data_IF_378951126643
#
_entry.id   IF_378951126643
#
_cell.length_a   1.000
_cell.length_b   1.000
_cell.length_c   1.000
_cell.angle_alpha   90.00
_cell.angle_beta   90.00
_cell.angle_gamma   90.00
#
_symmetry.space_group_name_H-M   'P 1'
#
loop_
_entity.id
_entity.type
_entity.pdbx_description
1 polymer ?
#
# COMPACT_ATOMS: atom_id res chain seq x y z
N UNK A 1 -36.99 42.72 38.91
CA UNK A 1 -36.11 41.69 38.59
C UNK A 1 -36.23 40.25 38.24
N UNK A 2 -35.40 40.39 36.94
CA UNK A 2 -35.42 38.77 36.40
C UNK A 2 -34.82 37.75 36.54
N UNK A 3 -34.79 36.61 36.82
CA UNK A 3 -34.06 36.11 37.08
C UNK A 3 -34.18 34.42 35.42
N UNK A 4 -32.77 34.76 35.23
CA UNK A 4 -32.58 34.08 34.09
C UNK A 4 -32.38 32.57 34.46
N UNK A 5 -33.29 31.88 33.93
CA UNK A 5 -33.11 30.09 33.99
C UNK A 5 -32.25 29.95 33.09
N UNK A 6 -30.72 29.53 33.22
CA UNK A 6 -29.81 29.23 32.43
C UNK A 6 -30.09 27.67 31.93
N UNK A 7 -30.33 26.96 30.79
CA UNK A 7 -30.78 25.51 30.10
C UNK A 7 -29.37 25.59 29.90
N UNK A 8 -28.71 24.37 31.01
CA UNK A 8 -27.67 24.05 30.55
C UNK A 8 -27.82 22.57 29.35
N UNK A 9 -27.66 23.17 28.30
CA UNK A 9 -27.30 22.06 27.41
C UNK A 9 -25.92 21.01 27.82
N UNK A 10 -27.04 20.07 27.84
CA UNK A 10 -25.64 18.67 27.73
C UNK A 10 -25.18 18.26 26.33
N UNK A 11 -23.86 17.96 26.33
CA UNK A 11 -23.52 17.87 24.95
C UNK A 11 -24.11 16.82 24.36
N UNK A 12 -24.78 16.92 23.27
CA UNK A 12 -25.12 15.79 22.21
C UNK A 12 -24.31 14.72 22.76
N UNK A 13 -24.40 13.56 23.01
CA UNK A 13 -23.62 12.48 22.54
C UNK A 13 -23.98 12.41 21.11
N UNK A 14 -23.00 12.50 19.83
CA UNK A 14 -22.83 12.17 18.99
C UNK A 14 -23.21 10.42 18.35
N UNK A 15 -24.92 10.58 18.02
CA UNK A 15 -25.14 8.69 17.85
C UNK A 15 -24.21 8.15 16.91
N UNK A 16 -23.32 6.96 17.72
CA UNK A 16 -22.86 6.12 17.26
C UNK A 16 -24.03 5.29 16.15
N UNK A 17 -24.16 5.87 14.91
CA UNK A 17 -24.77 4.77 13.85
C UNK A 17 -24.63 5.21 12.42
N UNK A 18 -23.44 5.29 12.14
CA UNK A 18 -23.08 5.59 10.71
C UNK A 18 -21.99 4.83 10.44
N UNK A 19 -21.22 3.86 11.06
CA UNK A 19 -20.24 3.46 10.84
C UNK A 19 -19.64 2.81 9.17
N UNK A 20 -18.71 3.44 8.59
CA UNK A 20 -17.90 3.07 7.76
C UNK A 20 -17.64 1.12 8.03
N UNK A 21 -18.02 0.35 7.12
CA UNK A 21 -17.82 -1.32 7.06
C UNK A 21 -16.47 -1.63 6.18
N UNK A 22 -15.49 -1.73 7.23
CA UNK A 22 -13.96 -1.99 6.84
C UNK A 22 -13.64 -3.40 6.95
N UNK A 23 -13.47 -4.33 6.42
CA UNK A 23 -12.82 -5.75 6.83
C UNK A 23 -11.64 -6.24 6.41
N UNK A 24 -10.55 -6.22 7.24
CA UNK A 24 -9.61 -6.91 6.19
C UNK A 24 -9.61 -8.24 6.56
N UNK A 25 -8.72 -8.85 5.33
CA UNK A 25 -8.50 -10.28 5.26
C UNK A 25 -7.64 -10.37 4.78
N UNK A 26 -7.17 -12.15 5.01
CA UNK A 26 -5.60 -12.41 4.90
C UNK A 26 -5.95 -13.80 4.52
N UNK A 27 -5.39 -14.02 2.98
CA UNK A 27 -5.80 -15.05 2.73
C UNK A 27 -4.51 -16.42 2.64
N UNK A 28 -4.67 -17.80 2.70
CA UNK A 28 -3.39 -18.76 2.56
C UNK A 28 -2.27 -18.12 1.54
N UNK A 29 -1.28 -18.63 1.78
CA UNK A 29 -0.17 -18.42 0.64
C UNK A 29 -0.30 -19.35 -0.39
N UNK A 30 -0.65 -18.56 -1.95
CA UNK A 30 -0.93 -19.46 -3.38
C UNK A 30 0.22 -20.12 -3.38
N UNK A 31 0.43 -21.37 -3.57
CA UNK A 31 1.24 -22.10 -4.56
C UNK A 31 1.91 -22.14 -5.73
N UNK A 32 3.37 -22.16 -6.15
CA UNK A 32 3.65 -21.67 -7.29
C UNK A 32 2.83 -22.47 -8.61
N UNK A 33 2.62 -23.56 -8.14
CA UNK A 33 1.97 -24.78 -9.43
C UNK A 33 0.43 -24.57 -9.68
N UNK A 34 -0.45 -23.91 -9.17
CA UNK A 34 -1.94 -23.77 -9.47
C UNK A 34 -1.94 -21.81 -8.86
N UNK A 35 -1.16 -21.23 -9.51
CA UNK A 35 -1.55 -19.86 -8.64
C UNK A 35 -2.12 -19.11 -9.65
N UNK A 36 -2.13 -19.22 -10.50
CA UNK A 36 -3.36 -18.44 -11.32
C UNK A 36 -4.94 -19.21 -11.39
N UNK A 37 -4.91 -20.52 -11.19
CA UNK A 37 -6.29 -21.23 -10.97
C UNK A 37 -6.67 -20.67 -9.35
N UNK A 38 -5.75 -20.73 -8.48
CA UNK A 38 -5.96 -20.38 -7.16
C UNK A 38 -6.31 -18.98 -7.40
N UNK A 39 -5.78 -17.88 -7.80
CA UNK A 39 -6.20 -16.16 -7.51
C UNK A 39 -7.06 -15.97 -8.67
N UNK A 40 -7.73 -16.61 -9.63
CA UNK A 40 -8.98 -16.41 -10.28
C UNK A 40 -10.07 -16.84 -9.59
N UNK A 41 -10.45 -17.78 -8.73
CA UNK A 41 -11.13 -18.28 -7.80
C UNK A 41 -11.21 -17.45 -6.17
N UNK A 42 -10.24 -16.58 -6.44
CA UNK A 42 -10.12 -15.84 -5.31
C UNK A 42 -10.69 -14.26 -5.74
N UNK A 43 -10.40 -13.69 -7.13
CA UNK A 43 -10.85 -12.45 -7.41
C UNK A 43 -12.22 -12.95 -7.87
N UNK A 44 -12.57 -13.75 -8.76
CA UNK A 44 -13.97 -14.11 -8.84
C UNK A 44 -15.23 -14.05 -8.07
N UNK A 45 -14.50 -14.12 -6.57
CA UNK A 45 -15.93 -13.60 -5.66
C UNK A 45 -15.29 -12.62 -4.93
N UNK A 46 -14.90 -11.75 -5.43
CA UNK A 46 -14.84 -10.48 -5.66
C UNK A 46 -15.25 -9.65 -6.81
N UNK A 47 -16.80 -8.64 -6.34
CA UNK A 47 -16.88 -7.67 -7.86
C UNK A 47 -16.11 -6.17 -7.84
N UNK A 48 -14.89 -6.23 -9.10
CA UNK A 48 -14.99 -5.57 -9.59
C UNK A 48 -13.54 -4.73 -8.23
N UNK A 49 -12.39 -5.73 -8.24
CA UNK A 49 -11.26 -6.16 -7.81
C UNK A 49 -10.51 -5.03 -8.00
N UNK A 50 -9.97 -4.04 -6.76
CA UNK A 50 -8.64 -2.92 -7.24
C UNK A 50 -7.11 -3.71 -6.82
N UNK A 51 -6.19 -4.37 -7.30
CA UNK A 51 -5.47 -4.63 -7.54
C UNK A 51 -3.84 -4.48 -7.62
N UNK A 52 -3.09 -4.14 -6.62
CA UNK A 52 -2.03 -3.61 -5.93
C UNK A 52 -1.17 -4.63 -5.99
N UNK A 53 0.24 -4.95 -6.86
CA UNK A 53 1.08 -5.46 -6.51
C UNK A 53 2.86 -4.63 -6.60
N UNK A 54 3.54 -5.25 -6.09
CA UNK A 54 4.64 -4.38 -6.00
C UNK A 54 5.88 -4.91 -7.14
N UNK A 55 6.67 -3.75 -7.74
CA UNK A 55 7.88 -3.65 -8.51
C UNK A 55 8.70 -2.75 -8.40
N UNK A 56 10.41 -3.10 -9.18
CA UNK A 56 10.93 -2.40 -8.91
C UNK A 56 11.75 -1.89 -10.59
N UNK A 57 11.02 -0.46 -10.76
CA UNK A 57 10.98 0.28 -11.85
C UNK A 57 13.03 0.23 -12.23
N UNK A 58 13.92 0.43 -11.13
CA UNK A 58 15.41 1.09 -11.54
C UNK A 58 15.93 -0.01 -12.18
N UNK A 59 15.89 -1.47 -12.37
CA UNK A 59 16.71 -2.04 -13.22
C UNK A 59 15.44 -3.30 -13.82
N UNK A 60 15.47 -3.33 -15.15
CA UNK A 60 13.95 -3.99 -15.62
C UNK A 60 13.58 -5.28 -15.27
N UNK A 61 12.21 -5.00 -15.05
CA UNK A 61 11.12 -6.30 -14.34
C UNK A 61 11.64 -7.61 -14.81
N UNK A 62 12.50 -8.12 -14.04
CA UNK A 62 12.63 -9.81 -14.31
C UNK A 62 11.75 -10.33 -15.42
N UNK A 63 12.17 -11.18 -16.14
CA UNK A 63 12.14 -11.20 -16.99
C UNK A 63 10.53 -12.59 -16.51
N UNK A 64 10.97 -13.60 -15.66
CA UNK A 64 10.34 -14.19 -15.11
C UNK A 64 9.23 -13.58 -14.25
N UNK A 65 9.64 -12.37 -13.40
CA UNK A 65 8.38 -11.76 -12.75
C UNK A 65 7.63 -10.90 -13.77
N UNK A 66 7.90 -9.96 -14.84
CA UNK A 66 7.02 -9.84 -15.79
C UNK A 66 6.14 -10.73 -16.65
N UNK A 67 6.85 -11.70 -17.08
CA UNK A 67 5.79 -13.07 -17.28
C UNK A 67 4.76 -13.90 -16.40
N UNK A 68 5.27 -14.04 -15.05
CA UNK A 68 3.79 -13.80 -14.14
C UNK A 68 3.06 -13.12 -13.82
N UNK A 69 3.42 -11.78 -13.52
CA UNK A 69 2.54 -10.90 -13.58
C UNK A 69 1.87 -10.79 -15.09
N UNK A 70 1.86 -10.84 -16.10
CA UNK A 70 1.63 -10.82 -17.59
C UNK A 70 -0.03 -11.72 -17.77
N UNK A 71 0.81 -13.14 -17.83
CA UNK A 71 0.42 -14.48 -17.87
C UNK A 71 -0.45 -15.16 -17.22
N UNK A 72 -0.40 -14.51 -15.32
CA UNK A 72 -1.16 -15.30 -14.06
C UNK A 72 -1.90 -14.19 -14.05
N UNK A 73 -1.13 -12.96 -13.29
CA UNK A 73 -2.08 -12.14 -12.79
C UNK A 73 -2.75 -11.31 -13.95
N UNK A 74 -2.53 -10.63 -15.05
CA UNK A 74 -3.40 -9.67 -15.59
C UNK A 74 -4.12 -10.49 -16.52
N UNK A 75 -3.95 -12.16 -16.45
CA UNK A 75 -4.61 -12.77 -17.15
C UNK A 75 -6.29 -13.38 -16.19
N UNK A 76 -5.15 -13.32 -15.11
CA UNK A 76 -6.83 -13.84 -14.11
C UNK A 76 -7.86 -12.36 -13.61
N UNK A 77 -7.53 -11.33 -13.84
CA UNK A 77 -8.03 -10.45 -13.87
C UNK A 77 -8.68 -9.99 -14.38
N UNK A 78 -8.43 -10.36 -15.63
CA UNK A 78 -9.18 -9.84 -17.10
C UNK A 78 -10.57 -10.93 -17.49
N UNK A 79 -9.84 -12.18 -17.16
CA UNK A 79 -11.11 -13.12 -16.85
C UNK A 79 -12.16 -12.38 -16.10
N UNK A 80 -12.01 -12.28 -14.42
CA UNK A 80 -13.01 -12.18 -14.30
C UNK A 80 -13.55 -10.30 -13.91
N UNK A 81 -12.84 -9.48 -14.29
CA UNK A 81 -12.97 -8.13 -14.62
C UNK A 81 -14.26 -7.93 -15.21
N UNK A 82 -14.95 -7.23 -15.12
CA UNK A 82 -15.96 -6.05 -15.52
C UNK A 82 -15.49 -4.93 -15.77
N UNK A 83 -15.69 -4.19 -16.68
CA UNK A 83 -14.49 -3.04 -17.25
C UNK A 83 -14.20 -1.60 -16.09
N UNK A 84 -14.16 -1.95 -14.84
CA UNK A 84 -13.90 -1.17 -13.53
C UNK A 84 -12.83 -1.54 -12.88
N UNK A 85 -12.51 -2.62 -13.20
CA UNK A 85 -11.08 -3.49 -12.13
C UNK A 85 -9.88 -2.46 -12.82
N UNK A 86 -8.84 -2.23 -11.84
CA UNK A 86 -7.84 -1.73 -12.05
C UNK A 86 -6.70 -2.43 -11.42
N UNK A 87 -5.78 -2.14 -12.07
CA UNK A 87 -4.33 -3.27 -11.83
C UNK A 87 -3.26 -2.03 -11.50
N UNK A 88 -2.66 -1.41 -10.52
CA UNK A 88 -1.86 -0.79 -9.28
C UNK A 88 -0.54 -1.58 -10.06
N UNK A 89 0.56 -0.81 -10.45
CA UNK A 89 2.10 -1.50 -10.55
C UNK A 89 2.64 -1.20 -9.57
N UNK A 90 3.09 -0.83 -8.39
CA UNK A 90 3.78 0.05 -7.23
C UNK A 90 5.23 -0.11 -7.27
N UNK A 91 5.99 0.61 -7.78
CA UNK A 91 7.44 0.84 -8.11
C UNK A 91 7.75 1.36 -6.84
N UNK A 92 8.34 0.53 -6.32
CA UNK A 92 9.30 0.63 -4.90
C UNK A 92 10.90 1.18 -5.01
N UNK A 93 11.51 1.37 -6.32
CA UNK A 93 12.86 2.07 -6.38
C UNK A 93 13.01 2.76 -5.38
N UNK A 94 11.94 3.66 -4.67
CA UNK A 94 12.41 4.75 -3.85
C UNK A 94 13.11 4.17 -2.53
N UNK A 95 12.75 3.16 -1.73
CA UNK A 95 12.97 2.74 -1.16
C UNK A 95 14.43 2.55 -1.14
N UNK A 96 15.57 2.00 -2.07
CA UNK A 96 16.59 2.16 -2.17
C UNK A 96 17.45 3.43 -2.85
N UNK A 97 16.74 4.48 -2.74
CA UNK A 97 17.39 5.78 -3.22
C UNK A 97 18.09 5.81 -1.94
N UNK A 98 20.08 5.83 -2.13
CA UNK A 98 21.01 6.12 -1.21
C UNK A 98 20.74 7.71 -1.66
N UNK A 99 20.21 8.97 -2.34
CA UNK A 99 20.25 9.89 -2.48
C UNK A 99 19.17 10.50 -1.44
N UNK A 100 19.87 11.18 -0.72
CA UNK A 100 19.42 11.65 0.80
C UNK A 100 17.59 12.76 0.60
N UNK A 101 16.93 12.21 -0.77
CA UNK A 101 15.53 12.80 -0.43
C UNK A 101 14.77 11.63 -1.07
N UNK A 102 14.45 10.75 -0.90
CA UNK A 102 13.20 9.88 -1.19
C UNK A 102 12.24 10.36 -1.50
N UNK A 103 11.99 12.00 -1.32
CA UNK A 103 10.55 12.74 -2.36
C UNK A 103 11.03 13.30 -3.48
N UNK A 104 12.21 12.96 -4.17
CA UNK A 104 12.55 13.93 -5.25
C UNK A 104 11.32 12.65 -6.29
N UNK A 105 11.30 13.98 -7.43
CA UNK A 105 10.94 12.87 -8.72
C UNK A 105 11.63 12.47 -9.55
N UNK A 106 11.21 11.13 -9.61
CA UNK A 106 12.49 9.88 -9.99
C UNK A 106 11.49 9.13 -11.16
N UNK A 107 11.07 9.11 -12.40
CA UNK A 107 10.54 8.12 -13.23
C UNK A 107 11.42 7.15 -14.04
N UNK A 108 11.55 5.89 -13.43
CA UNK A 108 12.49 5.11 -14.29
C UNK A 108 11.71 5.13 -16.03
N UNK A 109 12.89 4.35 -16.40
CA UNK A 109 12.25 4.31 -18.13
C UNK A 109 10.96 3.62 -18.05
N UNK A 110 11.27 2.18 -17.21
CA UNK A 110 10.67 0.99 -17.03
C UNK A 110 9.32 1.46 -16.61
N UNK A 111 9.19 2.48 -15.53
CA UNK A 111 7.93 3.17 -14.94
C UNK A 111 6.95 4.21 -16.55
N UNK A 112 8.13 4.62 -17.01
CA UNK A 112 7.58 5.40 -18.15
C UNK A 112 7.20 4.26 -18.98
N UNK A 113 8.02 3.43 -19.70
CA UNK A 113 7.51 2.29 -20.57
C UNK A 113 5.89 1.55 -20.33
N UNK A 114 6.09 1.29 -18.48
CA UNK A 114 4.74 0.87 -18.59
C UNK A 114 3.75 1.50 -18.86
N UNK A 115 3.78 3.14 -18.13
CA UNK A 115 2.44 3.82 -18.40
C UNK A 115 2.63 4.47 -20.01
N UNK A 116 3.41 4.41 -20.99
CA UNK A 116 3.59 4.65 -21.93
C UNK A 116 2.63 3.48 -23.08
N UNK A 117 2.33 2.26 -22.42
CA UNK A 117 1.62 1.13 -23.32
C UNK A 117 -0.04 1.31 -23.01
N UNK A 118 -0.14 2.71 -22.11
CA UNK A 118 -1.50 3.30 -22.47
C UNK A 118 -3.22 2.15 -21.96
N UNK A 119 -2.51 1.01 -21.13
CA UNK A 119 -3.80 0.03 -20.34
C UNK A 119 -4.45 0.73 -19.77
N UNK A 120 -5.81 0.98 -20.25
CA UNK A 120 -6.39 1.57 -19.60
C UNK A 120 -6.56 1.09 -17.59
N UNK A 121 -6.41 -0.62 -17.94
CA UNK A 121 -6.92 -0.90 -16.59
C UNK A 121 -5.73 -0.81 -15.39
N UNK A 122 -4.19 -0.54 -16.07
CA UNK A 122 -3.29 -0.33 -15.62
C UNK A 122 -3.29 1.02 -14.91
N UNK A 123 -2.47 1.36 -13.77
CA UNK A 123 -2.35 2.37 -13.02
C UNK A 123 -0.87 2.44 -12.51
N UNK A 124 0.34 3.10 -12.95
CA UNK A 124 1.65 3.02 -12.11
C UNK A 124 1.64 3.95 -11.05
N UNK A 125 1.89 3.65 -9.84
CA UNK A 125 2.19 4.12 -9.02
C UNK A 125 3.47 4.15 -8.33
N UNK A 126 4.24 4.88 -7.79
CA UNK A 126 5.44 5.14 -7.43
C UNK A 126 5.77 5.36 -5.51
N UNK A 127 6.40 4.55 -4.84
CA UNK A 127 7.25 4.79 -3.69
C UNK A 127 7.16 6.16 -3.54
N UNK A 128 8.04 7.15 -3.95
CA UNK A 128 7.91 8.62 -3.87
C UNK A 128 7.21 9.24 -3.75
N UNK A 129 5.31 9.06 -3.71
CA UNK A 129 4.47 9.65 -3.78
C UNK A 129 4.01 9.20 -2.03
N UNK A 130 4.09 8.02 -1.76
CA UNK A 130 4.28 7.78 -0.36
C UNK A 130 5.12 8.80 0.67
N UNK A 131 6.56 9.13 0.49
CA UNK A 131 7.67 10.14 0.93
C UNK A 131 6.63 11.09 0.69
N UNK A 132 6.76 11.48 -0.11
CA UNK A 132 5.81 13.08 -0.63
C UNK A 132 4.38 12.82 0.42
N UNK A 133 4.02 12.31 0.45
CA UNK A 133 2.56 11.85 1.47
C UNK A 133 3.00 12.35 2.53
N UNK A 134 3.81 11.34 3.34
CA UNK A 134 4.49 11.59 4.81
C UNK A 134 5.07 12.95 5.11
N UNK A 135 5.58 13.73 4.11
CA UNK A 135 6.03 15.21 4.09
C UNK A 135 5.00 16.12 3.98
N UNK A 136 4.00 15.53 3.54
CA UNK A 136 2.83 16.95 3.22
C UNK A 136 2.25 17.39 4.56
N UNK A 137 2.23 16.26 5.87
CA UNK A 137 1.50 16.35 7.29
C UNK A 137 2.59 17.67 7.88
N UNK A 138 1.96 18.64 8.62
CA UNK A 138 2.31 19.98 9.08
C UNK A 138 1.43 20.21 10.45
N UNK A 139 2.24 20.66 11.14
CA UNK A 139 1.66 21.03 12.29
C UNK A 139 0.76 22.21 12.38
N UNK A 140 0.10 22.98 11.21
CA UNK A 140 0.38 24.48 10.93
C UNK A 140 -1.97 24.16 10.87
N UNK A 141 -2.47 22.50 10.26
CA UNK A 141 -3.53 22.47 10.15
C UNK A 141 -4.26 21.19 11.21
N UNK A 142 -5.59 21.05 11.67
CA UNK A 142 -5.59 20.60 12.50
C UNK A 142 -5.83 19.07 12.25
N UNK A 143 -6.32 19.12 10.89
CA UNK A 143 -6.07 17.45 10.70
C UNK A 143 -5.20 17.00 10.60
N UNK A 144 -4.04 17.67 9.71
CA UNK A 144 -2.50 16.99 9.94
C UNK A 144 -2.50 16.86 11.60
N UNK A 145 -2.64 17.58 12.10
CA UNK A 145 -1.89 17.48 13.41
C UNK A 145 -2.64 16.27 14.29
N UNK A 146 -3.84 16.10 14.13
CA UNK A 146 -4.42 14.77 14.27
C UNK A 146 -4.01 13.89 13.68
N UNK A 147 -3.95 13.40 12.34
CA UNK A 147 -2.99 12.36 12.11
C UNK A 147 -1.99 12.23 12.58
N UNK A 148 -1.09 12.91 12.72
CA UNK A 148 0.40 13.47 13.18
C UNK A 148 0.51 12.68 14.53
N UNK A 149 -0.51 13.26 15.35
CA UNK A 149 -0.54 12.66 16.45
C UNK A 149 -1.21 11.30 16.86
N UNK A 150 -2.10 10.69 15.90
CA UNK A 150 -2.68 9.26 15.92
C UNK A 150 -1.33 8.59 15.94
N UNK A 151 -0.85 8.56 14.45
CA UNK A 151 0.61 7.86 14.26
C UNK A 151 1.66 7.93 15.18
N UNK A 152 2.00 8.85 15.88
CA UNK A 152 3.10 9.35 16.84
C UNK A 152 3.03 8.20 18.29
N UNK A 153 1.13 8.73 18.61
CA UNK A 153 1.11 8.33 20.12
C UNK A 153 0.11 6.94 20.19
N UNK A 154 -0.47 6.22 18.80
CA UNK A 154 -0.83 5.38 18.92
C UNK A 154 -0.06 3.67 17.76
N UNK A 155 0.18 4.59 16.34
CA UNK A 155 0.68 3.38 15.54
C UNK A 155 2.43 3.47 16.08
N UNK A 156 3.31 3.69 16.56
CA UNK A 156 4.66 3.98 16.90
C UNK A 156 4.90 3.33 18.27
N UNK A 157 3.90 3.64 19.05
CA UNK A 157 3.93 2.96 20.75
C UNK A 157 2.88 2.11 21.14
N UNK A 158 1.96 2.29 20.28
CA UNK A 158 1.23 0.95 20.73
C UNK A 158 0.74 -0.52 19.91
N UNK A 159 1.51 -0.36 18.92
CA UNK A 159 1.95 -1.15 17.96
C UNK A 159 2.92 -1.82 17.65
N UNK A 160 3.92 -2.68 19.10
CA UNK A 160 4.76 -3.03 18.83
C UNK A 160 5.46 -4.47 17.95
N UNK A 161 3.92 -5.09 17.56
CA UNK A 161 4.63 -5.93 16.36
C UNK A 161 4.81 -5.51 14.78
N UNK A 162 4.67 -4.40 14.58
CA UNK A 162 5.06 -4.04 13.59
C UNK A 162 6.80 -3.94 13.64
N UNK A 163 7.19 -3.39 14.88
CA UNK A 163 9.04 -3.06 14.66
C UNK A 163 9.42 -5.05 14.72
N UNK A 164 9.00 -5.98 15.81
CA UNK A 164 9.02 -6.96 15.40
C UNK A 164 9.54 -7.67 14.27
N UNK A 165 9.22 -7.39 13.26
CA UNK A 165 8.97 -7.99 11.56
C UNK A 165 10.76 -7.49 10.97
N UNK A 166 10.96 -6.20 11.05
CA UNK A 166 12.00 -5.40 11.19
C UNK A 166 13.30 -6.19 12.01
N UNK A 167 13.21 -6.72 12.95
CA UNK A 167 14.28 -6.73 13.56
C UNK A 167 15.05 -8.60 13.68
N UNK A 168 13.51 -9.34 12.87
CA UNK A 168 13.81 -10.66 13.12
C UNK A 168 13.46 -11.16 11.53
N UNK A 169 13.20 -10.58 10.37
CA UNK A 169 13.38 -11.05 9.08
C UNK A 169 13.61 -9.74 7.99
N UNK A 170 14.33 -8.76 8.37
CA UNK A 170 15.04 -7.89 7.01
C UNK A 170 16.15 -8.20 6.48
N UNK A 171 15.94 -9.18 5.24
CA UNK A 171 16.68 -8.66 4.24
C UNK A 171 17.12 -7.66 3.26
N UNK A 172 15.88 -6.97 3.38
CA UNK A 172 16.04 -5.91 2.22
C UNK A 172 16.67 -4.56 2.97
N UNK A 173 17.14 -4.00 1.95
CA UNK A 173 18.48 -2.94 1.59
C UNK A 173 18.05 -2.05 1.82
N UNK A 174 17.09 -1.10 2.98
CA UNK A 174 17.06 0.10 2.84
C UNK A 174 18.78 0.47 3.56
N UNK A 175 19.11 1.73 3.64
CA UNK A 175 20.58 1.81 3.85
C UNK A 175 20.78 1.80 5.35
N UNK A 176 21.59 0.89 5.50
CA UNK A 176 22.40 0.05 6.77
C UNK A 176 23.08 1.75 7.45
N UNK A 177 22.61 1.79 9.21
CA UNK A 177 23.33 2.87 9.35
C UNK A 177 23.37 3.76 9.21
N UNK A 178 22.12 4.30 8.34
CA UNK A 178 21.56 5.59 8.44
C UNK A 178 20.14 5.72 9.20
N UNK A 179 20.14 7.25 10.09
CA UNK A 179 19.60 7.57 11.14
C UNK A 179 18.05 7.77 9.75
N UNK A 180 16.77 7.81 10.42
CA UNK A 180 15.56 8.31 9.19
C UNK A 180 15.43 10.09 9.27
N UNK A 181 16.23 10.55 9.94
CA UNK A 181 16.72 11.93 9.96
C UNK A 181 17.26 12.59 8.74
N UNK A 182 18.18 11.48 8.81
CA UNK A 182 19.69 12.14 7.76
C UNK A 182 19.02 11.33 6.64
N UNK A 183 17.91 10.21 6.42
CA UNK A 183 17.60 9.87 5.37
C UNK A 183 16.31 10.52 4.57
N UNK A 184 15.63 11.13 5.91
CA UNK A 184 14.59 11.63 5.01
C UNK A 184 13.98 13.50 5.67
N UNK A 185 15.11 13.54 6.33
CA UNK A 185 15.03 14.97 6.96
C UNK A 185 14.27 14.68 7.61
N UNK A 186 13.66 16.11 9.24
CA UNK A 186 12.96 16.12 10.39
C UNK A 186 11.54 15.88 9.98
N UNK A 187 10.52 15.28 9.55
CA UNK A 187 9.36 15.03 8.94
C UNK A 187 8.30 14.95 10.87
N UNK A 188 7.22 16.07 10.88
CA UNK A 188 6.84 16.08 11.72
C UNK A 188 5.93 14.31 12.51
N UNK A 189 5.35 13.93 10.96
CA UNK A 189 4.83 12.48 11.21
C UNK A 189 5.70 11.71 11.82
N UNK A 190 7.07 11.41 11.47
CA UNK A 190 8.15 10.89 12.03
C UNK A 190 8.62 11.18 13.49
N UNK A 191 8.16 12.25 13.87
CA UNK A 191 9.11 12.84 15.49
C UNK A 191 9.35 11.59 16.25
N UNK A 192 8.71 10.87 16.59
CA UNK A 192 9.14 9.81 17.67
C UNK A 192 10.03 8.48 17.24
N UNK A 193 10.39 8.28 16.05
CA UNK A 193 11.39 7.37 15.20
C UNK A 193 12.50 7.78 14.36
N UNK A 194 12.64 9.40 14.47
CA UNK A 194 13.66 10.42 13.42
C UNK A 194 14.95 9.82 13.72
N UNK A 195 15.36 9.13 15.03
CA UNK A 195 16.63 8.92 15.63
C UNK A 195 17.08 7.10 15.50
N UNK A 196 15.63 6.61 15.41
CA UNK A 196 16.00 5.44 14.57
C UNK A 196 16.73 5.19 13.60
N UNK A 197 17.31 3.76 13.13
CA UNK A 197 18.01 3.80 11.72
C UNK A 197 16.94 3.16 10.87
N UNK A 198 16.94 3.42 9.29
CA UNK A 198 16.39 3.19 8.43
C UNK A 198 15.79 1.66 8.34
N UNK A 199 16.83 0.79 8.60
CA UNK A 199 16.58 -0.50 8.59
C UNK A 199 15.47 -1.34 9.59
N UNK A 200 15.38 -0.44 10.59
CA UNK A 200 14.80 -1.07 11.77
C UNK A 200 13.34 -0.28 11.88
N UNK A 201 13.17 0.82 10.87
CA UNK A 201 11.82 1.61 10.83
C UNK A 201 11.20 1.09 9.55
N UNK A 202 11.58 0.15 8.85
CA UNK A 202 11.76 -0.13 7.41
C UNK A 202 9.73 -1.14 7.71
N UNK A 203 9.47 -2.33 8.29
CA UNK A 203 8.12 -2.10 8.79
C UNK A 203 7.17 -1.57 9.01
N UNK A 204 7.49 -0.76 10.49
CA UNK A 204 6.52 0.32 10.55
C UNK A 204 6.58 1.79 9.11
N UNK A 205 6.81 1.75 8.54
CA UNK A 205 7.03 2.82 6.96
C UNK A 205 6.31 1.86 6.34
N UNK A 206 6.27 0.33 5.87
CA UNK A 206 5.62 -0.28 4.68
C UNK A 206 4.31 -0.56 5.50
N UNK A 207 3.85 -0.46 6.64
CA UNK A 207 2.68 -0.52 7.39
C UNK A 207 2.08 1.06 7.01
N UNK A 208 2.35 2.00 7.26
CA UNK A 208 2.08 3.01 7.08
C UNK A 208 1.86 3.49 5.18
N UNK A 209 2.25 2.77 4.21
CA UNK A 209 2.83 2.76 2.99
C UNK A 209 1.33 1.73 2.69
N UNK A 210 0.92 1.08 3.24
CA UNK A 210 -0.12 0.21 3.01
C UNK A 210 -1.36 0.69 3.11
N UNK A 211 -1.51 1.52 4.47
CA UNK A 211 -2.33 2.62 4.57
C UNK A 211 -2.11 3.64 3.21
N UNK A 212 -1.54 4.66 2.91
CA UNK A 212 -1.19 4.97 2.00
C UNK A 212 -1.93 4.95 0.80
N UNK A 213 -1.47 3.54 0.59
CA UNK A 213 -2.30 2.62 -1.14
C UNK A 213 -3.71 2.47 -0.82
N UNK A 214 -4.02 2.10 -0.06
CA UNK A 214 -5.77 1.93 0.35
C UNK A 214 -6.27 3.37 0.64
N UNK A 215 -5.78 4.29 0.72
CA UNK A 215 -6.35 6.12 0.71
C UNK A 215 -6.16 5.95 -0.73
N UNK A 216 -5.07 6.13 -1.24
CA UNK A 216 -4.97 6.29 -3.29
C UNK A 216 -5.90 5.85 -3.80
N UNK A 217 -5.83 4.27 -3.82
CA UNK A 217 -7.12 3.60 -4.22
C UNK A 217 -8.46 3.64 -4.12
N UNK A 218 -9.13 4.54 -2.88
CA UNK A 218 -10.34 4.63 -2.67
C UNK A 218 -10.46 5.96 -3.34
N UNK A 219 -9.17 7.32 -2.94
CA UNK A 219 -9.65 8.37 -3.56
C UNK A 219 -9.71 8.08 -5.42
N UNK A 220 -8.73 7.56 -5.99
CA UNK A 220 -9.00 7.38 -7.62
C UNK A 220 -10.30 6.92 -7.93
N UNK A 221 -10.96 5.72 -7.09
CA UNK A 221 -12.12 5.64 -7.52
C UNK A 221 -13.10 6.75 -7.38
N UNK A 222 -13.45 7.18 -5.93
CA UNK A 222 -14.13 8.15 -5.95
C UNK A 222 -13.82 9.36 -7.12
N UNK A 223 -12.60 9.59 -7.29
CA UNK A 223 -12.54 10.97 -7.86
C UNK A 223 -12.88 10.50 -9.99
N UNK A 224 -13.24 8.77 -10.22
CA UNK A 224 -13.14 8.73 -11.44
C UNK A 224 -14.72 8.46 -11.00
N UNK A 225 -15.43 8.35 -10.46
CA UNK A 225 -17.02 8.67 -10.23
C UNK A 225 -17.41 7.01 -10.43
N UNK A 226 -16.49 5.67 -10.18
CA UNK A 226 -16.69 4.61 -10.39
C UNK A 226 -17.04 3.96 -8.72
N UNK A 227 -16.49 4.56 -7.88
CA UNK A 227 -16.59 3.96 -6.35
C UNK A 227 -18.33 3.81 -6.24
N UNK A 228 -18.61 2.31 -6.16
CA UNK A 228 -19.39 2.17 -5.97
C UNK A 228 -20.20 1.81 -3.84
N UNK A 229 -20.81 1.32 -3.96
CA UNK A 229 -21.57 1.29 -2.43
C UNK A 229 -20.13 0.12 -1.96
N UNK A 230 -19.82 -0.54 -2.35
CA UNK A 230 -18.57 -1.29 -1.95
C UNK A 230 -17.72 -1.35 -2.98
N UNK A 231 -16.29 -1.31 -2.10
CA UNK A 231 -15.02 -1.45 -2.47
C UNK A 231 -13.79 -2.53 -2.27
N UNK A 232 -13.27 -3.52 -3.19
CA UNK A 232 -12.70 -4.12 -2.91
C UNK A 232 -11.22 -4.18 -3.33
N UNK A 233 -10.47 -4.17 -2.67
CA UNK A 233 -9.35 -3.81 -2.28
C UNK A 233 -8.02 -5.04 -2.64
N UNK A 234 -6.96 -5.64 -3.12
CA UNK A 234 -6.96 -6.91 -3.22
C UNK A 234 -5.29 -6.50 -3.10
N UNK A 235 -4.50 -6.68 -2.28
CA UNK A 235 -2.87 -6.80 -2.35
C UNK A 235 -2.13 -8.13 -2.62
N UNK A 236 -1.58 -8.02 -3.84
CA UNK A 236 -0.92 -9.40 -4.47
C UNK A 236 0.48 -9.21 -3.73
N UNK A 237 1.09 -9.92 -2.32
CA UNK A 237 2.28 -9.22 -1.89
C UNK A 237 3.07 -10.82 -2.31
N UNK A 238 3.78 -10.93 -2.76
CA UNK A 238 5.06 -12.02 -2.58
C UNK A 238 5.92 -12.13 -1.56
N UNK A 239 5.53 -14.07 -1.23
CA UNK A 239 5.95 -14.72 0.02
C UNK A 239 5.77 -13.86 1.17
N UNK A 240 6.79 -13.50 2.07
CA UNK A 240 6.53 -12.64 3.65
C UNK A 240 6.00 -11.08 3.89
N UNK A 241 5.95 -10.39 2.80
CA UNK A 241 5.53 -9.01 2.51
C UNK A 241 4.31 -8.94 3.72
N UNK A 242 3.14 -9.88 3.58
CA UNK A 242 1.63 -9.83 4.42
C UNK A 242 2.50 -9.55 5.59
N UNK A 243 3.13 -9.81 6.20
CA UNK A 243 3.57 -10.13 7.75
C UNK A 243 3.63 -8.55 8.50
N UNK A 244 3.86 -7.77 7.26
CA UNK A 244 3.51 -6.17 7.58
C UNK A 244 2.42 -5.76 8.12
N UNK A 245 1.72 -6.97 7.74
CA UNK A 245 0.05 -6.24 7.98
C UNK A 245 -0.92 -7.18 8.98
N UNK A 246 -0.17 -8.41 8.76
CA UNK A 246 -0.84 -9.74 10.01
C UNK A 246 -0.53 -8.55 11.63
N UNK A 247 -1.87 -9.12 11.61
CA UNK A 247 -1.81 -8.84 13.42
C UNK A 247 -2.97 -9.46 14.24
N UNK A 248 -2.96 -10.12 15.36
CA UNK A 248 -3.67 -10.86 15.96
C UNK A 248 -5.24 -10.35 16.61
N UNK A 249 -5.10 -9.16 16.61
CA UNK A 249 -5.81 -8.00 17.48
C UNK A 249 -6.54 -7.37 16.34
N UNK A 250 -6.51 -7.49 15.18
CA UNK A 250 -7.19 -6.60 14.22
C UNK A 250 -6.93 -4.97 13.77
N UNK A 251 -5.41 -5.06 14.57
CA UNK A 251 -5.32 -3.70 14.73
C UNK A 251 -5.03 -3.01 13.66
N UNK A 252 -4.80 -3.77 12.54
CA UNK A 252 -4.67 -2.91 10.93
C UNK A 252 -6.02 -2.57 10.66
N UNK A 253 -7.01 -3.87 10.53
CA UNK A 253 -8.47 -3.48 10.40
C UNK A 253 -8.70 -1.52 11.09
N UNK A 254 -8.92 -1.96 12.61
CA UNK A 254 -9.19 -0.72 13.04
C UNK A 254 -8.61 0.55 13.12
N UNK A 255 -6.82 0.64 12.37
CA UNK A 255 -6.54 2.08 12.34
C UNK A 255 -6.59 2.12 10.62
N UNK A 256 -6.32 1.60 9.48
CA UNK A 256 -7.42 1.71 8.46
C UNK A 256 -8.60 2.41 8.37
N UNK A 257 -9.62 2.20 9.70
CA UNK A 257 -10.94 2.19 9.72
C UNK A 257 -11.00 3.89 10.33
N UNK A 258 -10.12 3.94 11.53
CA UNK A 258 -9.99 5.43 11.73
C UNK A 258 -9.32 6.13 11.39
N UNK A 259 -8.20 5.78 10.59
CA UNK A 259 -7.62 7.05 9.98
C UNK A 259 -8.35 7.57 8.35
N UNK A 260 -9.26 6.30 7.14
CA UNK A 260 -10.27 6.60 6.60
C UNK A 260 -11.54 7.72 7.23
N UNK A 261 -11.92 7.61 8.34
CA UNK A 261 -13.27 8.23 8.99
C UNK A 261 -12.18 9.55 9.51
N UNK A 262 -11.36 9.61 10.00
CA UNK A 262 -10.52 11.39 10.49
C UNK A 262 -10.14 11.85 9.42
N UNK A 263 -9.63 11.46 7.95
CA UNK A 263 -10.02 12.02 7.00
C UNK A 263 -11.36 12.59 5.84
N UNK A 264 -12.53 12.02 6.04
CA UNK A 264 -13.96 12.19 5.54
C UNK A 264 -14.14 11.75 4.64
N UNK A 265 -12.78 10.75 4.32
CA UNK A 265 -12.47 9.76 2.83
C UNK A 265 -13.69 9.16 2.41
N UNK A 266 -14.18 8.62 3.20
CA UNK A 266 -15.61 7.37 2.74
C UNK A 266 -16.98 8.11 3.12
N UNK A 267 -17.72 7.42 2.35
CA UNK A 267 -19.35 7.74 3.30
C UNK A 267 -19.94 6.57 4.61
N UNK A 268 -20.61 6.69 4.89
CA UNK A 268 -21.09 5.75 6.31
C UNK A 268 -21.39 4.41 5.45
N UNK A 269 -22.25 4.55 4.20
CA UNK A 269 -22.52 3.56 3.79
C UNK A 269 -21.69 2.59 2.64
N UNK A 270 -20.54 2.86 2.90
CA UNK A 270 -19.55 2.59 2.53
C UNK A 270 -19.08 1.09 2.57
N UNK A 271 -18.80 0.09 2.18
CA UNK A 271 -18.24 -1.46 1.95
C UNK A 271 -17.22 -1.07 1.56
N UNK A 272 -15.67 -1.67 2.27
CA UNK A 272 -14.60 -1.52 2.21
C UNK A 272 -13.77 -3.02 2.28
N UNK A 273 -13.81 -3.92 1.30
CA UNK A 273 -12.82 -5.15 2.04
C UNK A 273 -11.56 -4.90 1.20
N UNK A 274 -10.53 -4.97 1.97
CA UNK A 274 -9.04 -4.94 1.93
C UNK A 274 -8.57 -6.53 2.30
N UNK A 275 -8.37 -7.22 1.11
CA UNK A 275 -7.89 -8.81 0.74
C UNK A 275 -6.23 -8.96 0.41
N UNK A 276 -5.98 -9.11 1.44
CA UNK A 276 -4.34 -9.63 1.14
C UNK A 276 -4.11 -11.05 0.56
N UNK A 277 -3.07 -11.21 -0.08
CA UNK A 277 -3.41 -12.51 -0.64
C UNK A 277 -1.61 -12.64 -1.00
N UNK A 278 -1.17 -13.34 -0.44
CA UNK A 278 0.36 -13.70 -0.01
C UNK A 278 0.76 -15.24 -1.41
N UNK A 279 1.51 -14.76 -2.35
CA UNK A 279 1.93 -15.95 -3.15
C UNK A 279 3.37 -16.15 -2.84
N UNK A 280 3.61 -17.39 -3.08
CA UNK A 280 5.27 -18.35 -3.03
C UNK A 280 6.06 -17.38 -4.62
N UNK A 281 6.99 -16.86 -4.17
CA UNK A 281 8.04 -16.58 -5.20
C UNK A 281 9.20 -17.20 -4.89
N UNK A 282 9.51 -18.36 -6.05
CA UNK A 282 10.59 -19.43 -5.60
C UNK A 282 10.79 -20.01 -4.11
N UNK A 283 11.65 -20.86 -4.32
CA UNK A 283 11.61 -21.91 -2.94
C UNK A 283 12.02 -21.26 -1.80
N UNK A 284 11.98 -19.83 -1.97
CA UNK A 284 12.88 -19.06 -0.60
C UNK A 284 11.87 -17.77 -0.18
N UNK A 285 11.40 -17.74 1.07
CA UNK A 285 10.45 -16.85 1.67
C UNK A 285 10.65 -15.50 1.53
N UNK A 286 11.72 -15.41 1.57
CA UNK A 286 12.79 -13.95 1.82
C UNK A 286 13.34 -13.42 0.49
N UNK A 287 13.11 -13.82 -0.44
CA UNK A 287 13.06 -13.49 -1.58
C UNK A 287 12.03 -12.65 -2.30
N UNK A 288 12.24 -11.99 -3.24
CA UNK A 288 11.59 -10.76 -3.34
C UNK A 288 11.42 -10.98 -5.25
N UNK A 289 10.28 -10.57 -5.52
CA UNK A 289 10.72 -10.72 -7.58
C UNK A 289 11.53 -8.97 -8.10
N UNK A 290 11.03 -8.02 -7.25
CA UNK A 290 11.72 -6.71 -7.33
C UNK A 290 13.09 -7.10 -6.47
N UNK A 291 13.91 -7.20 -5.90
CA UNK A 291 14.84 -7.55 -5.42
C UNK A 291 16.16 -8.26 -6.24
N UNK A 292 17.18 -7.60 -6.77
CA UNK A 292 18.25 -8.33 -7.67
C UNK A 292 18.91 -9.07 -6.73
N UNK A 293 19.74 -10.00 -6.84
CA UNK A 293 20.44 -10.89 -5.76
C UNK A 293 21.39 -11.01 -7.21
N UNK A 294 22.29 -10.16 -7.45
CA UNK A 294 23.62 -10.30 -8.35
C UNK A 294 23.54 -10.30 -10.06
N UNK A 295 22.68 -11.02 -10.79
CA UNK A 295 22.43 -11.49 -11.89
C UNK A 295 22.03 -10.50 -12.58
N UNK A 296 22.86 -10.36 -13.78
CA UNK A 296 22.84 -9.19 -14.56
C UNK A 296 21.08 -8.89 -15.46
N UNK A 297 20.33 -7.67 -14.85
CA UNK A 297 18.77 -7.80 -15.61
C UNK A 297 18.95 -7.96 -16.94
N UNK A 298 18.27 -9.01 -17.67
CA UNK A 298 17.71 -9.16 -19.14
C UNK A 298 16.69 -7.87 -19.18
N UNK A 299 17.34 -7.26 -19.86
CA UNK A 299 16.55 -5.91 -20.21
C UNK A 299 15.58 -6.67 -21.04
N UNK A 300 14.29 -6.27 -20.96
CA UNK A 300 13.22 -6.15 -21.62
C UNK A 300 13.88 -4.70 -22.92
N UNK A 301 14.52 -5.11 -23.65
CA UNK A 301 14.53 -4.48 -24.87
C UNK A 301 13.44 -3.98 -25.77
N UNK A 302 12.55 -4.99 -26.42
CA UNK A 302 11.69 -4.43 -27.33
C UNK A 302 10.44 -4.53 -27.27
N UNK A 303 9.61 -3.56 -27.62
CA UNK A 303 8.12 -3.53 -27.88
C UNK A 303 7.13 -4.87 -27.82
N UNK A 304 8.08 -5.64 -28.73
CA UNK A 304 7.25 -7.20 -29.07
C UNK A 304 7.06 -8.14 -27.42
N UNK A 305 7.92 -7.59 -26.78
CA UNK A 305 8.62 -8.49 -25.72
C UNK A 305 6.63 -7.93 -24.47
N UNK A 306 6.36 -7.11 -24.84
CA UNK A 306 5.12 -6.35 -24.04
C UNK A 306 3.71 -6.55 -25.02
N UNK A 307 3.94 -6.96 -26.02
CA UNK A 307 2.71 -7.15 -27.17
C UNK A 307 1.92 -8.43 -26.19
N UNK A 308 2.61 -9.18 -25.15
CA UNK A 308 1.82 -9.95 -24.28
C UNK A 308 1.18 -9.22 -23.34
N UNK A 309 1.07 -7.92 -22.94
CA UNK A 309 0.38 -7.18 -22.37
C UNK A 309 -1.12 -6.83 -23.42
N UNK A 310 -0.81 -6.83 -24.29
CA UNK A 310 -1.90 -5.95 -25.68
C UNK A 310 -3.24 -7.32 -25.71
N UNK A 311 -2.61 -8.32 -25.27
CA UNK A 311 -4.29 -9.34 -25.48
C UNK A 311 -4.96 -9.08 -24.46
#
# INVERSE_FOLDING_TARGET
MSAINGLISKPQQIQEEDQIKISVRFRPMIGEKNRKDELTKELESLANPQIITWFMGRASLREDWFKCLSEEFIDAIRKVSTTTSKIYLYDIAKWQSSKSDPTREYTSAEFKRIKDLKQSDIVCLNSGEFFKFLKSYTLKDKESTNFINYINDIIWKERPFIWDISLKKSKVTPPKNTTLSQWCGNWPILKNILNQKVDLTYSGLQYLEGYFLIQKMIKDLINSKKASDEINLVFLLPNDEINYYLDDDKSFEKDVKNMLAKQNLVSSNMKITITFIPFNWENDLSKRPYLFNSEKPLTIKNMSDLDILKV
#
